data_IF_523555187981
#
_entry.id   IF_523555187981
#
_cell.length_a   1.000
_cell.length_b   1.000
_cell.length_c   1.000
_cell.angle_alpha   90.00
_cell.angle_beta   90.00
_cell.angle_gamma   90.00
#
_symmetry.space_group_name_H-M   'P 1'
#
loop_
_entity.id
_entity.type
_entity.pdbx_description
1 polymer ?
#
# COMPACT_ATOMS: atom_id res chain seq x y z
N UNK A 1 -26.72 20.00 10.57
CA UNK A 1 -26.96 19.28 9.11
C UNK A 1 -26.79 17.53 9.58
N UNK A 2 -28.24 17.41 8.91
CA UNK A 2 -28.22 15.65 8.97
C UNK A 2 -27.12 15.18 8.20
N UNK A 3 -26.47 14.11 7.63
CA UNK A 3 -25.64 13.58 6.87
C UNK A 3 -25.87 13.54 5.60
N UNK A 4 -27.50 13.68 5.37
CA UNK A 4 -27.82 13.69 3.82
C UNK A 4 -27.64 14.96 3.10
N UNK A 5 -28.23 16.24 4.24
CA UNK A 5 -27.26 17.38 3.94
C UNK A 5 -26.27 17.86 3.30
N UNK A 6 -24.87 16.86 3.97
CA UNK A 6 -24.08 17.27 4.04
C UNK A 6 -23.31 16.46 2.35
N UNK A 7 -23.99 15.17 2.46
CA UNK A 7 -23.76 14.38 0.61
C UNK A 7 -24.38 15.15 -0.24
N UNK A 8 -25.56 15.35 -0.03
CA UNK A 8 -26.09 16.46 -1.32
C UNK A 8 -25.76 17.79 -1.55
N UNK A 9 -24.91 18.60 -0.61
CA UNK A 9 -24.06 19.52 -0.87
C UNK A 9 -22.84 19.44 -1.26
N UNK A 10 -22.12 18.19 -0.83
CA UNK A 10 -20.59 17.76 -1.12
C UNK A 10 -20.84 17.38 -3.10
N UNK A 11 -21.51 16.66 -3.07
CA UNK A 11 -21.68 16.46 -4.45
C UNK A 11 -22.39 17.22 -5.49
N UNK A 12 -22.86 18.27 -5.02
CA UNK A 12 -23.86 19.57 -6.22
C UNK A 12 -22.42 19.95 -6.29
N UNK A 13 -21.57 20.20 -4.69
CA UNK A 13 -19.90 21.33 -5.43
C UNK A 13 -19.36 20.59 -6.11
N UNK A 14 -19.24 19.09 -5.78
CA UNK A 14 -18.31 18.42 -6.90
C UNK A 14 -18.54 18.51 -7.77
N UNK A 15 -19.93 18.37 -8.79
CA UNK A 15 -20.73 18.28 -9.59
C UNK A 15 -20.34 19.90 -10.68
N UNK A 16 -20.32 21.07 -9.84
CA UNK A 16 -20.00 22.13 -10.09
C UNK A 16 -18.66 22.52 -10.46
N UNK A 17 -17.77 21.58 -9.84
CA UNK A 17 -16.38 22.05 -10.22
C UNK A 17 -15.78 21.03 -11.30
N UNK A 18 -16.95 20.25 -11.60
CA UNK A 18 -16.15 19.08 -13.23
C UNK A 18 -15.99 17.98 -12.11
N UNK A 19 -16.29 17.13 -10.85
CA UNK A 19 -15.94 15.97 -10.41
C UNK A 19 -17.14 15.60 -10.35
N UNK A 20 -18.22 15.63 -11.32
CA UNK A 20 -19.54 14.66 -10.91
C UNK A 20 -19.19 13.32 -10.83
N UNK A 21 -18.15 12.68 -11.34
CA UNK A 21 -17.71 10.97 -11.36
C UNK A 21 -17.72 10.72 -9.68
N UNK A 22 -17.58 11.12 -8.78
CA UNK A 22 -17.08 11.31 -7.63
C UNK A 22 -18.23 11.77 -6.63
N UNK A 23 -19.05 10.56 -5.90
CA UNK A 23 -20.19 10.65 -4.94
C UNK A 23 -19.93 10.24 -3.76
N UNK A 24 -19.93 11.14 -2.86
CA UNK A 24 -20.29 11.11 -1.89
C UNK A 24 -21.32 9.88 -1.06
N UNK A 25 -21.07 8.58 -0.74
CA UNK A 25 -21.79 8.00 -0.90
C UNK A 25 -21.90 7.39 1.06
N UNK A 26 -21.06 7.45 1.90
CA UNK A 26 -20.58 7.33 3.12
C UNK A 26 -19.46 7.77 3.89
N UNK A 27 -20.20 7.94 5.22
CA UNK A 27 -19.31 8.57 6.09
C UNK A 27 -18.80 7.35 6.75
N UNK A 28 -17.75 6.99 7.26
CA UNK A 28 -17.10 5.95 8.40
C UNK A 28 -16.39 6.93 9.53
N UNK A 29 -17.20 6.74 10.91
CA UNK A 29 -16.56 7.39 11.63
C UNK A 29 -16.64 9.27 11.41
N UNK A 30 -15.43 9.07 12.57
CA UNK A 30 -15.14 10.67 11.78
C UNK A 30 -13.92 11.04 11.19
N UNK A 31 -13.07 10.22 9.93
CA UNK A 31 -11.90 10.45 9.62
C UNK A 31 -11.90 10.14 7.76
N UNK A 32 -12.68 9.26 7.68
CA UNK A 32 -13.06 8.46 6.49
C UNK A 32 -14.56 8.95 5.72
N UNK A 33 -13.82 9.58 4.25
CA UNK A 33 -15.02 10.15 3.36
C UNK A 33 -15.22 8.90 2.41
N UNK A 34 -15.63 7.94 2.06
CA UNK A 34 -16.30 6.89 0.94
C UNK A 34 -17.38 7.77 -0.41
N UNK A 35 -16.24 7.75 -1.57
CA UNK A 35 -16.92 8.21 -2.68
C UNK A 35 -16.56 7.14 -3.54
N UNK A 36 -17.66 7.23 -4.09
CA UNK A 36 -18.42 6.22 -5.39
C UNK A 36 -17.53 6.70 -6.40
N UNK A 37 -17.34 6.06 -7.64
CA UNK A 37 -16.83 6.33 -8.37
C UNK A 37 -16.91 5.36 -9.62
N UNK A 38 -17.03 5.27 -11.52
CA UNK A 38 -17.21 4.45 -12.08
C UNK A 38 -15.84 3.26 -11.68
N UNK A 39 -14.96 3.77 -11.49
CA UNK A 39 -14.16 2.60 -11.39
C UNK A 39 -13.51 1.83 -10.20
N UNK A 40 -14.58 1.94 -9.27
CA UNK A 40 -15.03 1.76 -7.77
C UNK A 40 -14.95 2.74 -6.98
N UNK A 41 -14.48 2.63 -5.23
CA UNK A 41 -14.66 3.29 -4.09
C UNK A 41 -13.57 3.50 -3.97
N UNK A 42 -13.32 5.27 -4.01
CA UNK A 42 -12.21 6.01 -3.34
C UNK A 42 -12.75 6.21 -1.82
N UNK A 43 -11.76 6.12 -0.89
CA UNK A 43 -11.32 6.19 0.42
C UNK A 43 -10.97 6.86 0.73
N UNK A 44 -10.78 8.35 1.19
CA UNK A 44 -10.27 9.52 1.43
C UNK A 44 -10.42 9.44 3.21
N UNK A 45 -9.05 9.12 3.62
CA UNK A 45 -8.68 9.38 5.03
C UNK A 45 -7.99 10.79 5.43
N UNK A 46 -8.40 11.66 5.96
CA UNK A 46 -8.25 12.88 6.51
C UNK A 46 -8.70 13.17 7.89
N UNK A 47 -7.89 13.24 8.66
CA UNK A 47 -8.21 13.28 10.28
C UNK A 47 -8.17 14.72 10.37
N UNK A 48 -7.56 15.67 9.49
CA UNK A 48 -7.43 16.87 9.85
C UNK A 48 -8.72 18.00 9.29
N UNK A 49 -9.58 17.41 8.51
CA UNK A 49 -10.81 17.54 7.87
C UNK A 49 -12.02 17.68 8.19
N UNK A 50 -11.68 16.80 9.34
CA UNK A 50 -13.10 16.30 10.18
C UNK A 50 -13.20 16.53 11.88
N UNK A 51 -12.18 16.85 12.26
CA UNK A 51 -12.19 17.54 13.73
C UNK A 51 -13.22 18.19 14.05
N UNK A 52 -13.50 18.94 12.74
CA UNK A 52 -14.86 20.08 12.56
C UNK A 52 -15.54 19.69 11.90
N UNK A 53 -17.26 19.05 12.07
CA UNK A 53 -17.54 18.52 10.87
C UNK A 53 -18.15 19.81 10.43
N UNK A 54 -17.59 20.57 9.09
CA UNK A 54 -17.94 21.75 8.87
C UNK A 54 -17.73 21.62 7.03
N UNK A 55 -17.70 20.34 6.54
CA UNK A 55 -17.87 19.63 5.53
C UNK A 55 -19.20 21.40 4.51
N UNK A 56 -19.45 22.17 5.14
CA UNK A 56 -20.45 23.39 4.71
C UNK A 56 -19.77 24.27 4.55
N UNK A 57 -17.92 24.61 4.59
CA UNK A 57 -17.35 25.73 3.99
C UNK A 57 -16.91 25.31 2.64
N UNK A 58 -16.71 26.67 1.55
CA UNK A 58 -15.94 26.73 0.75
C UNK A 58 -14.45 25.83 0.98
N UNK A 59 -13.82 26.40 1.67
CA UNK A 59 -12.38 25.63 2.20
C UNK A 59 -12.36 24.46 2.40
N UNK A 60 -13.46 23.47 3.17
CA UNK A 60 -13.48 21.83 2.85
C UNK A 60 -13.78 21.50 2.20
N UNK A 61 -14.50 22.22 1.20
CA UNK A 61 -14.54 21.37 -0.41
C UNK A 61 -13.64 21.55 -1.30
N UNK A 62 -12.56 22.32 -1.40
CA UNK A 62 -11.86 22.77 -1.51
C UNK A 62 -10.36 21.40 -1.27
N UNK A 63 -10.39 21.25 -0.48
CA UNK A 63 -9.46 20.72 0.22
C UNK A 63 -9.73 19.05 -0.28
N UNK A 64 -11.31 18.51 -0.14
CA UNK A 64 -12.09 17.21 -1.08
C UNK A 64 -11.39 17.38 -1.96
N UNK A 65 -11.73 18.42 -3.02
CA UNK A 65 -11.25 18.26 -4.13
C UNK A 65 -9.35 18.14 -4.40
N UNK A 66 -8.97 18.72 -3.89
CA UNK A 66 -7.52 18.44 -3.89
C UNK A 66 -6.92 17.09 -3.07
N UNK A 67 -7.86 16.86 -2.45
CA UNK A 67 -7.53 15.11 -2.75
C UNK A 67 -8.27 14.10 -3.19
N UNK A 68 -9.16 14.54 -3.67
CA UNK A 68 -9.39 13.84 -5.08
C UNK A 68 -8.35 13.64 -6.52
N UNK A 69 -7.95 15.21 -6.76
CA UNK A 69 -7.30 15.18 -7.85
C UNK A 69 -5.53 14.15 -7.34
N UNK A 70 -5.23 14.67 -6.44
CA UNK A 70 -4.29 14.06 -5.72
C UNK A 70 -4.26 12.17 -5.87
N UNK A 71 -5.37 11.76 -5.64
CA UNK A 71 -5.38 10.34 -5.61
C UNK A 71 -6.12 9.83 -6.85
N UNK A 72 -6.39 10.57 -7.76
CA UNK A 72 -6.03 10.21 -9.03
C UNK A 72 -5.09 10.49 -9.99
N UNK A 73 -4.18 11.92 -9.73
CA UNK A 73 -3.05 11.89 -10.13
C UNK A 73 -1.84 10.13 -9.74
N UNK A 74 -2.07 10.07 -8.42
CA UNK A 74 -0.76 8.79 -7.91
C UNK A 74 -2.30 7.71 -8.38
N UNK A 75 -3.40 7.31 -8.82
CA UNK A 75 -4.16 6.25 -9.44
C UNK A 75 -3.54 6.06 -11.00
N UNK A 76 -3.74 7.60 -11.98
CA UNK A 76 -2.80 7.32 -13.55
C UNK A 76 -1.48 7.29 -13.24
N UNK A 77 -0.77 7.59 -12.63
CA UNK A 77 0.70 6.85 -12.27
C UNK A 77 0.81 5.69 -12.28
N UNK A 78 0.05 4.90 -10.85
CA UNK A 78 -0.04 3.83 -10.71
C UNK A 78 0.01 2.81 -12.22
N UNK A 79 -1.41 3.02 -12.79
CA UNK A 79 -1.72 2.38 -14.11
C UNK A 79 -0.59 2.54 -15.02
N UNK A 80 -0.11 4.02 -15.43
CA UNK A 80 1.01 3.69 -16.35
C UNK A 80 2.26 3.20 -15.83
N UNK A 81 3.16 2.84 -14.87
CA UNK A 81 3.58 2.25 -14.26
C UNK A 81 3.24 0.58 -14.52
N UNK A 82 1.99 0.35 -13.54
CA UNK A 82 1.85 -1.06 -14.25
C UNK A 82 2.02 -1.28 -15.55
N UNK A 83 1.24 -0.52 -16.50
CA UNK A 83 1.39 -0.97 -18.23
C UNK A 83 2.76 -1.02 -18.37
N UNK A 84 3.29 -0.17 -18.22
CA UNK A 84 5.19 -0.46 -18.81
C UNK A 84 5.49 -1.45 -18.10
N UNK A 85 5.38 -2.08 -16.98
CA UNK A 85 6.32 -3.25 -15.79
C UNK A 85 5.43 -4.72 -16.85
N UNK A 86 4.19 -4.84 -17.67
CA UNK A 86 3.36 -5.64 -17.87
C UNK A 86 4.04 -6.10 -19.27
N UNK A 87 5.06 -4.86 -20.08
CA UNK A 87 6.00 -5.35 -20.85
C UNK A 87 7.14 -6.22 -20.77
N UNK A 88 7.53 -6.17 -19.58
CA UNK A 88 8.73 -7.06 -18.32
C UNK A 88 8.14 -8.45 -18.87
N UNK A 89 6.85 -8.68 -19.39
CA UNK A 89 6.29 -10.63 -19.98
C UNK A 89 5.94 -11.53 -18.42
N UNK A 90 6.22 -10.66 -17.22
CA UNK A 90 5.73 -11.56 -16.42
C UNK A 90 4.48 -11.64 -15.87
N UNK A 91 3.93 -12.61 -16.00
CA UNK A 91 2.16 -12.78 -15.57
C UNK A 91 1.87 -12.25 -14.64
N UNK A 92 1.71 -10.70 -14.23
CA UNK A 92 1.42 -10.72 -13.17
C UNK A 92 -0.35 -9.77 -13.06
N UNK A 93 -0.82 -9.93 -11.57
CA UNK A 93 -2.49 -9.59 -11.32
C UNK A 93 -2.49 -8.19 -10.98
N UNK A 94 -2.70 -7.29 -11.42
CA UNK A 94 -2.65 -5.66 -10.65
C UNK A 94 -3.92 -5.66 -10.44
N UNK A 95 -4.37 -4.77 -9.13
CA UNK A 95 -5.21 -4.24 -9.02
C UNK A 95 -5.22 -2.78 -8.21
N UNK A 96 -5.13 -1.29 -8.75
CA UNK A 96 -5.43 -0.49 -8.06
C UNK A 96 -6.56 0.34 -7.62
N UNK A 97 -6.37 0.54 -6.12
CA UNK A 97 -7.85 1.15 -5.39
C UNK A 97 -7.57 1.09 -4.05
N UNK A 98 -8.62 1.23 -3.15
CA UNK A 98 -8.32 1.12 -1.66
C UNK A 98 -8.58 -0.54 -1.46
N UNK A 99 -7.80 -1.25 -0.73
CA UNK A 99 -7.39 -2.51 0.31
C UNK A 99 -6.79 -2.11 1.46
N UNK A 100 -7.57 -2.23 2.45
CA UNK A 100 -7.71 -2.20 4.00
C UNK A 100 -5.90 -2.83 4.25
N UNK A 101 -6.20 -3.62 3.77
CA UNK A 101 -4.57 -4.47 4.46
C UNK A 101 -3.38 -4.19 3.47
N UNK A 102 -3.41 -3.32 2.69
CA UNK A 102 -2.30 -3.02 1.52
C UNK A 102 -1.80 -1.76 2.06
N UNK A 103 -0.25 -1.81 2.91
CA UNK A 103 0.26 -0.02 3.15
C UNK A 103 0.94 0.37 2.00
N UNK A 104 0.05 0.53 0.91
CA UNK A 104 0.58 1.36 -0.54
C UNK A 104 0.48 0.45 -1.53
N UNK A 105 1.60 -0.74 -1.13
CA UNK A 105 1.65 -1.31 -2.52
C UNK A 105 1.70 -3.15 -1.35
N UNK A 106 1.29 -3.83 -2.03
CA UNK A 106 1.56 -4.96 -1.51
C UNK A 106 0.95 -6.38 -2.50
N UNK A 107 1.90 -7.49 -2.36
CA UNK A 107 1.26 -8.67 -3.21
C UNK A 107 0.84 -9.83 -1.89
N UNK A 108 -0.26 -10.09 -2.85
CA UNK A 108 -1.25 -11.06 -1.97
C UNK A 108 -0.93 -12.55 -3.03
N UNK A 109 -0.45 -13.09 -2.27
CA UNK A 109 0.36 -14.25 -2.32
C UNK A 109 -0.57 -15.54 -2.54
N UNK A 110 -1.88 -15.59 -2.24
CA UNK A 110 -3.26 -16.52 -2.17
C UNK A 110 -3.65 -16.35 -3.73
N UNK A 111 -4.15 -14.52 -4.03
CA UNK A 111 -4.59 -13.95 -5.29
C UNK A 111 -3.85 -14.03 -6.04
N UNK A 112 -2.54 -14.36 -5.98
CA UNK A 112 -1.48 -13.72 -7.08
C UNK A 112 -1.77 -12.64 -7.30
N UNK A 113 -1.73 -11.38 -7.13
CA UNK A 113 -2.27 -10.10 -7.31
C UNK A 113 -1.05 -9.04 -6.54
N UNK A 114 -0.56 -8.20 -7.01
CA UNK A 114 -0.49 -6.74 -6.50
C UNK A 114 -1.09 -5.60 -6.44
N UNK A 115 -1.82 -5.34 -4.93
CA UNK A 115 -2.48 -4.44 -5.24
C UNK A 115 -2.03 -2.98 -4.47
N UNK A 116 -2.38 -2.24 -4.76
CA UNK A 116 -1.64 -0.56 -4.83
C UNK A 116 -2.94 0.29 -4.86
N UNK A 117 -2.53 1.30 -3.12
CA UNK A 117 -3.43 1.72 -2.55
C UNK A 117 -3.05 3.01 -2.91
N UNK A 118 -3.31 3.96 -3.72
CA UNK A 118 -2.97 5.40 -4.09
C UNK A 118 -2.63 6.23 -2.97
N UNK A 119 -3.96 6.43 -2.18
CA UNK A 119 -4.07 7.05 -0.98
C UNK A 119 -3.36 7.09 -0.01
N UNK A 120 -2.51 5.47 0.40
CA UNK A 120 -1.71 5.26 1.19
C UNK A 120 -0.45 5.51 0.78
N UNK A 121 0.01 5.36 -0.64
CA UNK A 121 1.36 5.54 -1.32
C UNK A 121 1.12 6.96 -1.35
N UNK A 122 0.56 7.89 -1.75
CA UNK A 122 0.26 9.43 -1.98
C UNK A 122 0.97 9.80 -0.26
N UNK A 123 0.33 9.60 0.79
CA UNK A 123 0.62 9.67 1.85
C UNK A 123 1.90 9.48 2.41
N UNK A 124 2.94 8.24 2.40
CA UNK A 124 3.93 7.81 2.38
C UNK A 124 4.41 8.49 1.91
N UNK A 125 4.38 8.84 0.56
CA UNK A 125 5.73 9.55 -0.21
C UNK A 125 5.63 11.17 0.69
N UNK A 126 4.50 12.18 0.58
CA UNK A 126 4.50 13.18 1.10
C UNK A 126 5.12 13.47 2.52
N UNK A 127 5.40 11.95 3.24
CA UNK A 127 5.70 11.76 4.80
C UNK A 127 7.20 12.13 4.80
N UNK A 128 7.75 11.01 3.75
CA UNK A 128 9.21 10.93 3.66
C UNK A 128 9.63 10.91 2.85
N UNK A 129 9.47 11.42 1.45
CA UNK A 129 10.14 10.99 0.60
C UNK A 129 9.98 12.63 -0.43
N UNK A 130 8.82 13.25 -0.42
CA UNK A 130 8.50 14.54 -1.58
C UNK A 130 9.63 15.36 -1.69
N UNK A 131 10.55 15.92 -0.92
CA UNK A 131 11.70 16.67 -1.11
C UNK A 131 12.69 16.11 -1.86
N UNK A 132 12.47 14.49 -2.22
CA UNK A 132 14.33 13.80 -2.60
C UNK A 132 13.67 13.18 -3.48
N UNK A 133 12.61 12.63 -3.74
CA UNK A 133 12.47 11.45 -4.39
C UNK A 133 11.14 11.72 -5.10
N UNK A 134 10.74 11.49 -6.30
CA UNK A 134 9.93 11.87 -7.37
C UNK A 134 8.71 11.18 -7.55
N UNK A 135 7.19 11.03 -6.98
CA UNK A 135 6.50 10.32 -6.92
C UNK A 135 6.24 9.51 -8.06
N UNK A 136 6.55 9.64 -8.82
CA UNK A 136 6.74 8.55 -10.04
C UNK A 136 7.66 7.80 -9.74
N UNK A 137 9.25 7.72 -9.21
CA UNK A 137 10.03 7.10 -8.96
C UNK A 137 9.68 6.22 -7.51
N UNK A 138 9.19 6.95 -6.53
CA UNK A 138 8.55 6.00 -5.66
C UNK A 138 7.20 5.07 -5.78
N UNK A 139 6.71 5.93 -6.65
CA UNK A 139 5.16 4.37 -7.60
C UNK A 139 6.41 3.33 -8.06
N UNK A 140 6.90 3.63 -8.99
CA UNK A 140 7.78 2.64 -9.91
C UNK A 140 8.37 1.31 -8.58
N UNK A 141 9.33 2.63 -7.74
CA UNK A 141 9.82 1.39 -7.42
C UNK A 141 9.05 0.50 -6.30
N UNK A 142 8.41 0.91 -5.40
CA UNK A 142 6.81 0.24 -4.88
C UNK A 142 6.57 -0.99 -5.65
N UNK A 143 6.09 -1.00 -6.83
CA UNK A 143 5.53 -1.84 -7.94
C UNK A 143 6.86 -2.98 -8.04
N UNK A 144 8.11 -2.60 -8.08
CA UNK A 144 9.02 -3.30 -8.69
C UNK A 144 9.54 -4.25 -7.48
N UNK A 145 9.31 -3.31 -6.48
CA UNK A 145 9.41 -4.13 -4.94
C UNK A 145 8.43 -5.65 -4.59
N UNK A 146 7.29 -5.30 -5.06
CA UNK A 146 5.92 -6.31 -5.07
C UNK A 146 6.31 -7.18 -6.27
N UNK A 147 6.85 -6.88 -7.31
CA UNK A 147 7.28 -8.39 -8.72
C UNK A 147 8.23 -8.92 -7.68
N UNK A 148 9.55 -8.33 -7.18
CA UNK A 148 10.54 -9.39 -6.01
C UNK A 148 9.74 -10.14 -5.40
N UNK A 149 8.56 -9.88 -5.23
CA UNK A 149 7.83 -10.85 -4.27
C UNK A 149 7.03 -12.08 -5.19
N UNK A 150 6.99 -11.86 -6.66
CA UNK A 150 6.09 -12.82 -7.23
C UNK A 150 7.41 -13.57 -7.67
N UNK A 151 8.24 -12.74 -7.91
CA UNK A 151 9.40 -13.62 -8.71
C UNK A 151 10.29 -14.73 -7.82
N UNK A 152 9.72 -14.34 -6.25
CA UNK A 152 10.34 -15.63 -5.53
C UNK A 152 9.10 -16.43 -4.99
N UNK A 153 7.81 -15.93 -5.19
CA UNK A 153 6.91 -17.34 -5.26
C UNK A 153 6.67 -17.59 -6.06
N UNK A 154 7.38 -17.52 -7.26
CA UNK A 154 6.87 -18.56 -8.66
C UNK A 154 8.05 -19.66 -8.33
N UNK A 155 9.35 -19.24 -7.67
CA UNK A 155 10.57 -20.12 -7.37
C UNK A 155 10.10 -21.32 -6.50
N UNK A 156 9.44 -20.71 -5.37
CA UNK A 156 8.92 -21.11 -4.11
C UNK A 156 8.03 -20.40 -3.30
N UNK A 157 6.96 -21.00 -3.61
CA UNK A 157 6.00 -20.18 -2.71
C UNK A 157 5.78 -19.81 -0.97
N UNK A 158 5.67 -19.04 -0.77
CA UNK A 158 5.48 -18.40 0.37
C UNK A 158 5.50 -19.20 1.32
N UNK A 159 3.85 -20.17 0.85
CA UNK A 159 3.64 -20.80 2.00
C UNK A 159 4.16 -22.26 2.13
N UNK A 160 5.07 -22.41 1.47
CA UNK A 160 5.96 -23.34 1.74
C UNK A 160 7.73 -23.36 2.11
N UNK A 161 8.07 -21.83 2.30
CA UNK A 161 8.91 -21.20 3.00
C UNK A 161 8.53 -21.31 4.39
N UNK A 162 7.18 -20.70 4.70
CA UNK A 162 6.62 -21.03 6.06
C UNK A 162 6.68 -22.04 6.17
N UNK A 163 6.04 -23.10 6.04
CA UNK A 163 5.84 -24.47 6.35
C UNK A 163 7.00 -25.11 6.94
N UNK A 164 8.22 -24.84 6.03
CA UNK A 164 9.77 -25.24 6.33
C UNK A 164 10.47 -24.25 7.63
N UNK A 165 9.79 -23.07 7.43
CA UNK A 165 10.35 -22.70 9.05
C UNK A 165 9.45 -22.90 10.10
N UNK A 166 8.26 -23.45 10.04
CA UNK A 166 7.70 -23.72 11.47
C UNK A 166 8.13 -24.95 11.49
N UNK A 167 8.44 -26.06 10.62
CA UNK A 167 8.76 -27.53 10.94
C UNK A 167 9.94 -27.69 11.69
N UNK A 168 11.11 -26.74 11.45
CA UNK A 168 12.06 -26.12 12.01
C UNK A 168 12.00 -25.82 13.58
N UNK A 169 10.75 -25.32 14.02
CA UNK A 169 10.68 -24.66 15.30
C UNK A 169 9.89 -25.78 16.19
N UNK A 170 10.11 -26.01 17.48
CA UNK A 170 9.11 -26.31 18.80
C UNK A 170 7.65 -26.11 18.62
N UNK A 171 6.72 -26.73 18.07
CA UNK A 171 5.61 -25.94 18.07
C UNK A 171 5.14 -26.11 19.35
N UNK A 172 5.19 -26.97 20.39
CA UNK A 172 4.68 -27.33 21.37
C UNK A 172 5.31 -25.93 22.35
N UNK A 173 6.03 -25.76 22.47
CA UNK A 173 6.29 -24.49 23.37
C UNK A 173 7.48 -22.96 22.11
N UNK A 174 7.04 -22.61 21.77
CA UNK A 174 7.90 -21.34 21.20
C UNK A 174 8.91 -20.70 22.58
N UNK A 175 10.36 -20.41 21.53
CA UNK A 175 11.20 -19.84 22.92
C UNK A 175 11.08 -18.52 22.02
N UNK A 176 11.97 -17.79 23.25
CA UNK A 176 12.36 -16.53 22.58
C UNK A 176 13.43 -16.42 21.00
N UNK A 177 14.44 -17.89 20.97
CA UNK A 177 15.03 -17.73 20.15
C UNK A 177 14.46 -17.92 18.61
N UNK A 178 13.13 -18.70 18.70
CA UNK A 178 12.30 -18.93 17.61
C UNK A 178 11.76 -17.92 17.19
N UNK A 179 11.38 -16.78 17.87
CA UNK A 179 10.41 -15.37 17.72
C UNK A 179 11.56 -14.39 17.04
N UNK A 180 12.96 -14.47 17.59
CA UNK A 180 14.20 -13.89 16.90
C UNK A 180 14.29 -14.52 15.17
N UNK A 181 14.47 -15.96 14.98
CA UNK A 181 14.34 -16.56 13.92
C UNK A 181 13.51 -15.73 13.07
N UNK A 182 12.14 -16.15 13.30
CA UNK A 182 11.49 -15.73 12.51
C UNK A 182 11.60 -14.13 12.09
N UNK A 183 11.63 -13.43 13.06
CA UNK A 183 11.96 -11.64 12.86
C UNK A 183 13.51 -11.68 11.83
N UNK A 184 14.33 -12.51 11.83
CA UNK A 184 15.33 -12.75 10.53
C UNK A 184 14.86 -13.22 9.54
N UNK A 185 14.08 -14.15 9.49
CA UNK A 185 13.48 -15.25 8.63
C UNK A 185 12.86 -13.87 7.50
N UNK A 186 11.90 -12.54 8.21
CA UNK A 186 10.83 -12.03 7.55
C UNK A 186 11.83 -10.59 7.05
N UNK A 187 13.16 -10.31 7.74
CA UNK A 187 14.02 -9.79 7.31
C UNK A 187 15.30 -10.14 5.85
N UNK A 188 15.11 -11.39 5.80
CA UNK A 188 15.67 -12.27 4.35
C UNK A 188 15.20 -11.83 3.35
N UNK A 189 13.20 -12.70 3.66
CA UNK A 189 12.39 -12.48 2.29
C UNK A 189 12.46 -11.27 1.81
N UNK A 190 12.45 -9.84 2.86
CA UNK A 190 12.47 -8.66 2.14
C UNK A 190 13.87 -8.12 1.36
N UNK A 191 14.46 -8.59 1.94
CA UNK A 191 16.32 -8.23 1.55
C UNK A 191 16.09 -8.72 -0.28
N UNK A 192 15.44 -10.17 -0.05
CA UNK A 192 15.60 -11.37 -1.55
C UNK A 192 14.64 -10.42 -2.52
N UNK A 193 13.61 -10.50 -1.80
CA UNK A 193 12.41 -9.16 -3.02
C UNK A 193 13.05 -8.66 -3.29
N UNK A 194 13.79 -7.11 -2.81
CA UNK A 194 14.64 -5.80 -2.89
C UNK A 194 15.78 -6.21 -4.29
N UNK A 195 16.55 -7.34 -4.02
CA UNK A 195 17.43 -7.73 -4.09
C UNK A 195 16.85 -8.66 -5.97
N UNK A 196 15.79 -9.24 -6.31
CA UNK A 196 15.61 -9.51 -7.33
C UNK A 196 15.26 -8.39 -8.48
N UNK A 197 14.13 -7.08 -7.94
CA UNK A 197 13.66 -6.15 -8.30
C UNK A 197 14.68 -5.50 -8.84
N UNK A 198 15.88 -5.27 -8.39
CA UNK A 198 17.20 -4.12 -8.97
C UNK A 198 17.41 -4.48 -10.22
N UNK A 199 17.60 -5.57 -11.11
CA UNK A 199 17.74 -5.84 -12.49
C UNK A 199 16.60 -5.31 -13.32
N UNK A 200 15.73 -5.21 -12.69
CA UNK A 200 14.02 -4.30 -13.57
C UNK A 200 14.13 -3.07 -13.34
N UNK A 201 15.52 -2.32 -12.38
CA UNK A 201 15.16 -1.08 -12.10
C UNK A 201 15.33 -0.30 -13.89
N UNK A 202 14.26 0.53 -14.59
CA UNK A 202 14.39 0.63 -15.91
C UNK A 202 15.15 2.41 -15.56
N UNK A 203 16.50 1.92 -15.97
CA UNK A 203 17.55 3.15 -15.45
C UNK A 203 17.75 4.49 -16.47
N UNK A 204 16.80 4.58 -17.28
CA UNK A 204 16.40 5.73 -18.10
C UNK A 204 15.10 6.21 -16.86
N UNK A 205 14.44 5.46 -16.29
CA UNK A 205 12.83 6.62 -15.74
C UNK A 205 13.70 6.29 -14.13
N UNK A 206 14.26 5.43 -13.57
CA UNK A 206 14.34 5.37 -12.21
C UNK A 206 16.35 5.80 -11.57
N UNK A 207 16.53 7.29 -10.91
CA UNK A 207 17.34 7.14 -10.43
C UNK A 207 17.94 6.38 -9.80
N UNK A 208 19.52 5.71 -8.62
CA UNK A 208 19.52 4.95 -8.69
C UNK A 208 19.50 5.03 -7.04
N UNK A 209 19.88 6.27 -6.62
CA UNK A 209 19.56 7.34 -5.29
C UNK A 209 18.92 7.16 -4.95
N UNK A 210 17.51 7.23 -5.55
CA UNK A 210 15.71 6.64 -5.16
C UNK A 210 15.56 5.50 -4.39
N UNK A 211 16.27 4.58 -5.24
CA UNK A 211 16.17 3.27 -5.44
C UNK A 211 16.66 2.79 -3.82
N UNK A 212 17.94 3.55 -3.87
CA UNK A 212 18.98 2.98 -2.51
C UNK A 212 17.98 3.50 -1.01
N UNK A 213 17.43 4.63 -1.59
CA UNK A 213 16.78 6.03 -0.63
C UNK A 213 15.64 4.96 -0.02
N UNK A 214 14.91 4.67 -0.64
CA UNK A 214 13.34 4.02 -0.34
C UNK A 214 13.60 2.46 -0.13
N UNK A 215 14.29 1.46 -0.69
CA UNK A 215 15.14 0.37 -0.16
C UNK A 215 15.41 0.30 1.55
N UNK A 216 16.75 1.38 1.90
CA UNK A 216 16.87 1.42 2.68
C UNK A 216 15.91 1.87 3.91
N UNK A 217 15.00 2.94 3.13
CA UNK A 217 14.19 3.24 4.34
C UNK A 217 12.94 2.06 5.14
N UNK A 218 12.74 0.98 3.70
CA UNK A 218 11.76 0.16 3.93
C UNK A 218 11.81 -0.90 5.06
N UNK A 219 13.66 -1.12 4.22
CA UNK A 219 14.16 -2.38 5.49
C UNK A 219 14.31 -1.70 6.68
N UNK A 220 14.72 -1.07 6.97
CA UNK A 220 14.85 -0.21 8.39
C UNK A 220 13.96 -0.42 9.16
N UNK A 221 12.59 -0.57 8.81
CA UNK A 221 11.12 -0.62 9.37
C UNK A 221 10.75 -2.25 10.00
N UNK A 222 12.04 -2.93 9.32
CA UNK A 222 11.75 -4.25 9.95
C UNK A 222 12.51 -4.64 11.17
N UNK A 223 13.93 -3.90 10.96
CA UNK A 223 14.78 -3.62 11.98
C UNK A 223 14.32 -3.18 13.15
N UNK A 224 12.99 -2.29 13.39
CA UNK A 224 12.24 -1.58 14.39
C UNK A 224 10.99 -2.26 15.44
N UNK A 225 10.79 -3.65 14.30
CA UNK A 225 9.72 -4.57 14.65
C UNK A 225 9.74 -5.09 16.25
N UNK A 226 8.74 -4.63 16.70
CA UNK A 226 8.70 -4.75 18.18
C UNK A 226 8.31 -6.37 18.55
N UNK A 227 9.67 -6.83 19.53
CA UNK A 227 9.36 -8.40 19.79
C UNK A 227 8.05 -8.84 20.20
N UNK A 228 7.51 -8.16 21.32
CA UNK A 228 6.03 -9.01 21.48
C UNK A 228 5.01 -9.10 20.21
N UNK A 229 5.13 -7.98 18.96
CA UNK A 229 4.10 -8.09 18.02
C UNK A 229 4.70 -9.61 17.19
N UNK A 230 6.10 -9.35 16.74
CA UNK A 230 6.61 -10.54 16.22
C UNK A 230 6.50 -12.12 16.74
N UNK A 231 6.52 -12.04 18.36
CA UNK A 231 6.19 -13.17 19.00
C UNK A 231 4.79 -13.48 18.50
N UNK A 232 3.59 -12.69 18.53
CA UNK A 232 1.82 -12.61 18.53
C UNK A 232 1.82 -12.97 16.92
N UNK A 233 2.54 -12.56 15.94
CA UNK A 233 2.52 -13.26 14.89
C UNK A 233 3.46 -14.16 14.71
N UNK A 234 4.03 -14.57 15.16
CA UNK A 234 4.65 -16.25 15.28
C UNK A 234 3.50 -17.26 15.85
N UNK A 235 2.81 -16.50 17.00
CA UNK A 235 1.94 -18.41 17.52
C UNK A 235 0.76 -17.87 16.23
N UNK A 236 0.25 -16.67 16.14
CA UNK A 236 -0.98 -16.88 14.53
C UNK A 236 -0.65 -17.96 13.44
N UNK A 237 0.78 -17.92 13.22
CA UNK A 237 1.11 -18.69 11.91
C UNK A 237 1.43 -20.05 12.30
N UNK A 238 1.89 -20.29 13.54
CA UNK A 238 2.03 -22.13 14.22
C UNK A 238 0.70 -22.72 14.22
N UNK A 239 -0.16 -21.41 14.29
CA UNK A 239 -1.57 -22.10 14.73
C UNK A 239 -2.54 -22.43 13.52
N UNK A 240 -2.05 -21.55 12.77
CA UNK A 240 -2.57 -21.37 11.19
C UNK A 240 -2.19 -22.66 10.02
N UNK A 241 -0.96 -23.44 10.61
CA UNK A 241 -0.29 -23.61 9.60
C UNK A 241 -0.22 -25.34 10.12
N UNK A 242 -0.98 -25.61 11.14
CA UNK A 242 -0.81 -26.70 12.07
C UNK A 242 -2.54 -27.89 11.05
#
# INVERSE_FOLDING_TARGET
MTNNQIFERVNEELSVLGFDQYKLNFITGSDVLHFVHPSGVLRILDRNLVKDLQYNTSAAIGSIVQLIDRYDMVFSLSELCVSRLKELGHPVHFKVGYFSFCKGASYNYIKKTIYLNPSRIFRRWNMYFKHSIDLSHFITILILHELGHVLQDQEQPLIKRLKQFVSGCNQSRLTNKDVEKYKQFLIQEEKDAWNRCEKYLPEAIVEPSSFSKIKSYCLNSYTTLEFAKVKKNLHALVNDLR
#
